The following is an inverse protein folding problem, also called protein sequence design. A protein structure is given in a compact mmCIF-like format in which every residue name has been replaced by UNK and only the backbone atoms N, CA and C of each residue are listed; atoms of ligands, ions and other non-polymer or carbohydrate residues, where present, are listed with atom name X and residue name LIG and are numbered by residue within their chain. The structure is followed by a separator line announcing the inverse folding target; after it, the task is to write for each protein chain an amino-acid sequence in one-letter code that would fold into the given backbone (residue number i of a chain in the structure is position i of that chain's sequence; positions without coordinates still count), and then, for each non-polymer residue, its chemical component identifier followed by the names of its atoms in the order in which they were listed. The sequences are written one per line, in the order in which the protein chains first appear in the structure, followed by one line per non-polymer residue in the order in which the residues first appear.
data_IF_674331837752
#
_entry.id   IF_674331837752
#
_cell.length_a   1.000
_cell.length_b   1.000
_cell.length_c   1.000
_cell.angle_alpha   90.00
_cell.angle_beta   90.00
_cell.angle_gamma   90.00
#
_symmetry.space_group_name_H-M   'P 1'
#
loop_
_entity.id
_entity.type
_entity.pdbx_description
1 polymer ?
#
# COMPACT_ATOMS: atom_id res chain seq x y z
N UNK A 1 1.17 -8.76 -25.07
CA UNK A 1 1.71 -9.66 -23.84
C UNK A 1 1.57 -8.49 -22.44
N UNK A 2 0.22 -9.24 -22.32
CA UNK A 2 -0.29 -8.44 -21.07
C UNK A 2 0.56 -8.64 -19.51
N UNK A 3 1.61 -8.46 -18.87
CA UNK A 3 2.38 -9.45 -17.83
C UNK A 3 1.23 -8.51 -16.54
N UNK A 4 0.28 -9.03 -16.03
CA UNK A 4 -0.95 -9.13 -14.86
C UNK A 4 0.11 -9.92 -14.31
N UNK A 5 0.84 -9.05 -13.06
CA UNK A 5 1.68 -9.98 -12.02
C UNK A 5 1.98 -8.87 -10.93
N UNK A 6 0.92 -8.87 -9.95
CA UNK A 6 1.33 -9.05 -8.31
C UNK A 6 1.50 -7.19 -7.65
N UNK A 7 0.63 -6.90 -7.30
CA UNK A 7 0.33 -5.35 -6.50
C UNK A 7 0.47 -6.62 -5.10
N UNK A 8 1.50 -6.08 -4.43
CA UNK A 8 1.25 -6.63 -3.08
C UNK A 8 0.57 -5.54 -1.71
N UNK A 9 -0.01 -6.00 -1.08
CA UNK A 9 -0.41 -5.19 -0.26
C UNK A 9 -0.02 -5.14 1.02
N UNK A 10 1.07 -4.18 1.74
CA UNK A 10 1.70 -4.41 2.87
C UNK A 10 0.49 -3.53 4.13
N UNK A 11 0.01 -5.43 4.23
CA UNK A 11 -0.83 -5.18 5.53
C UNK A 11 0.39 -4.33 6.58
N UNK A 12 -0.52 -3.54 7.59
CA UNK A 12 0.26 -3.16 8.43
C UNK A 12 0.68 -4.64 10.04
N UNK A 13 1.31 -4.03 11.00
CA UNK A 13 1.70 -5.66 11.77
C UNK A 13 0.21 -5.67 12.82
N UNK A 14 -0.18 -4.51 13.10
CA UNK A 14 -1.33 -4.84 14.22
C UNK A 14 -2.26 -5.10 13.48
N UNK A 15 -2.79 -4.71 12.15
CA UNK A 15 -4.04 -5.73 10.98
C UNK A 15 -3.56 -7.07 11.67
N UNK A 16 -2.44 -7.46 11.52
CA UNK A 16 -1.74 -9.06 10.93
C UNK A 16 -2.64 -9.41 12.84
N UNK A 17 -2.09 -9.11 13.44
CA UNK A 17 -1.67 -9.87 14.76
C UNK A 17 -3.63 -9.55 15.03
N UNK A 18 -4.32 -8.85 14.78
CA UNK A 18 -5.99 -8.73 15.05
C UNK A 18 -6.26 -10.23 14.09
N UNK A 19 -6.46 -10.06 12.51
CA UNK A 19 -6.27 -11.09 11.54
C UNK A 19 -6.41 -12.46 12.22
N UNK A 20 -4.90 -12.83 13.00
CA UNK A 20 -4.35 -13.82 13.10
C UNK A 20 -5.06 -14.41 14.19
N UNK A 21 -5.91 -13.45 15.63
CA UNK A 21 -6.21 -13.97 16.43
C UNK A 21 -7.36 -14.35 16.33
N UNK A 22 -8.39 -13.43 15.06
CA UNK A 22 -9.25 -14.28 14.36
C UNK A 22 -9.27 -15.54 13.55
N UNK A 23 -8.51 -15.74 12.85
CA UNK A 23 -8.16 -16.87 12.52
C UNK A 23 -8.00 -18.05 13.22
N UNK A 24 -7.08 -18.14 14.08
CA UNK A 24 -7.03 -18.88 15.33
C UNK A 24 -8.71 -19.27 15.96
N UNK A 25 -9.39 -18.15 16.36
CA UNK A 25 -10.86 -18.32 16.60
C UNK A 25 -11.52 -19.32 16.01
N UNK A 26 -11.57 -18.85 14.57
CA UNK A 26 -12.51 -19.48 13.85
C UNK A 26 -11.78 -21.10 13.25
N UNK A 27 -10.42 -21.19 13.32
CA UNK A 27 -9.72 -23.05 13.23
C UNK A 27 -10.12 -23.66 14.62
N UNK A 28 -10.52 -22.78 15.80
CA UNK A 28 -11.00 -23.74 17.05
C UNK A 28 -12.74 -24.21 16.66
N UNK A 29 -13.26 -23.40 15.65
CA UNK A 29 -15.06 -23.79 15.56
C UNK A 29 -14.65 -24.52 14.73
N UNK A 30 -14.02 -24.21 13.27
CA UNK A 30 -14.27 -25.35 12.01
C UNK A 30 -14.51 -26.88 11.95
N UNK A 31 -14.61 -27.20 13.56
CA UNK A 31 -14.42 -28.73 13.85
C UNK A 31 -16.12 -28.71 13.70
N UNK A 32 -16.73 -28.34 14.13
CA UNK A 32 -18.40 -28.12 14.35
C UNK A 32 -19.56 -28.12 13.43
N UNK A 33 -19.11 -26.81 12.61
CA UNK A 33 -20.13 -26.56 12.05
C UNK A 33 -19.44 -25.61 10.29
N UNK A 34 -19.70 -26.28 9.05
CA UNK A 34 -18.79 -25.95 7.72
C UNK A 34 -19.52 -24.63 7.24
N UNK A 35 -20.66 -24.31 7.97
CA UNK A 35 -21.82 -23.39 7.20
C UNK A 35 -20.88 -21.89 8.21
N UNK A 36 -20.97 -22.09 9.22
CA UNK A 36 -20.31 -20.57 10.02
C UNK A 36 -18.90 -20.66 9.44
N UNK A 37 -18.23 -21.00 8.95
CA UNK A 37 -16.78 -20.89 8.12
C UNK A 37 -16.88 -20.04 6.98
N UNK A 38 -18.04 -20.64 6.21
CA UNK A 38 -17.96 -19.64 5.02
C UNK A 38 -18.73 -18.21 5.20
N UNK A 39 -19.36 -17.87 6.55
CA UNK A 39 -19.94 -16.68 6.97
C UNK A 39 -18.75 -15.67 7.31
N UNK A 40 -18.13 -16.61 8.06
CA UNK A 40 -17.26 -15.94 8.44
C UNK A 40 -15.76 -15.28 7.17
N UNK A 41 -15.53 -16.57 6.75
CA UNK A 41 -15.22 -15.79 5.27
C UNK A 41 -15.65 -14.83 4.56
N UNK A 42 -16.55 -14.87 4.17
CA UNK A 42 -17.58 -13.96 3.11
C UNK A 42 -17.43 -12.41 4.04
N UNK A 43 -17.42 -12.50 5.54
CA UNK A 43 -17.64 -11.22 6.38
C UNK A 43 -16.25 -10.73 6.34
N UNK A 44 -15.02 -11.59 6.16
CA UNK A 44 -13.54 -11.29 6.04
C UNK A 44 -13.38 -10.33 4.66
N UNK A 45 -13.97 -11.09 3.16
CA UNK A 45 -13.52 -10.34 1.93
C UNK A 45 -14.32 -9.13 1.93
N UNK A 46 -15.72 -8.88 2.80
CA UNK A 46 -16.47 -7.66 2.56
C UNK A 46 -15.51 -6.63 3.32
N UNK A 47 -15.13 -7.14 4.33
CA UNK A 47 -14.13 -6.22 5.49
C UNK A 47 -13.01 -5.89 4.47
N UNK A 48 -12.05 -6.66 3.56
CA UNK A 48 -11.40 -5.97 2.64
C UNK A 48 -11.74 -5.57 1.56
N UNK A 49 -12.74 -5.86 1.43
CA UNK A 49 -13.27 -5.02 -0.08
C UNK A 49 -13.36 -3.62 1.03
N UNK A 50 -13.86 -3.08 1.77
CA UNK A 50 -14.29 -2.17 2.43
C UNK A 50 -13.01 -1.59 3.01
N UNK A 51 -12.11 -1.84 3.24
CA UNK A 51 -10.88 -1.44 3.88
C UNK A 51 -9.80 -1.26 2.66
N UNK A 52 -10.19 -1.54 1.34
CA UNK A 52 -9.75 -1.03 0.04
C UNK A 52 -9.86 0.79 -0.36
N UNK A 53 -8.99 1.09 0.74
CA UNK A 53 -8.71 2.77 0.22
C UNK A 53 -8.60 3.34 -0.70
N UNK A 54 -9.69 4.06 -1.53
CA UNK A 54 -9.14 3.74 -2.85
C UNK A 54 -7.69 4.53 -3.12
N UNK A 55 -7.19 4.72 -4.08
CA UNK A 55 -6.22 4.97 -4.51
C UNK A 55 -5.35 6.22 -4.34
N UNK A 56 -5.35 6.92 -3.22
CA UNK A 56 -5.39 8.11 -3.49
C UNK A 56 -4.51 8.76 -4.17
N UNK A 57 -4.69 9.49 -5.08
CA UNK A 57 -3.74 10.26 -6.15
C UNK A 57 -3.25 11.54 -5.85
N UNK A 58 -2.07 11.69 -5.50
CA UNK A 58 -1.13 12.87 -4.77
C UNK A 58 -0.46 13.44 -6.00
N UNK A 59 -0.87 14.97 -6.14
CA UNK A 59 -0.40 15.54 -6.59
C UNK A 59 1.48 16.10 -6.38
N UNK A 60 2.26 16.29 -6.33
CA UNK A 60 3.55 16.58 -6.16
C UNK A 60 3.53 17.57 -4.86
N UNK A 61 3.33 18.75 -5.18
CA UNK A 61 2.30 19.63 -3.45
C UNK A 61 2.35 18.89 -2.62
N UNK A 62 1.05 17.69 -2.79
CA UNK A 62 0.80 17.15 -1.58
C UNK A 62 1.44 16.16 -1.42
N UNK A 63 1.84 15.62 -2.20
CA UNK A 63 3.26 14.48 -1.41
C UNK A 63 4.19 15.51 -0.55
N UNK A 64 5.26 16.59 -0.90
CA UNK A 64 5.60 17.46 -0.24
C UNK A 64 5.05 17.86 1.05
N UNK A 65 3.77 18.03 1.13
CA UNK A 65 2.99 18.62 2.69
C UNK A 65 2.59 17.24 3.42
N UNK A 66 2.78 15.72 2.70
CA UNK A 66 2.11 14.03 3.75
C UNK A 66 3.72 14.02 3.63
N UNK A 67 4.70 13.90 3.50
CA UNK A 67 5.65 13.12 2.77
C UNK A 67 7.13 13.92 3.43
N UNK A 68 8.57 13.43 3.41
CA UNK A 68 9.39 13.96 3.37
C UNK A 68 10.39 14.02 2.19
N UNK A 69 9.65 14.62 1.12
CA UNK A 69 9.83 14.61 0.23
C UNK A 69 9.22 15.80 -0.66
N UNK A 70 10.80 16.69 -0.93
CA UNK A 70 10.33 17.82 -1.33
C UNK A 70 9.97 18.25 -3.25
N UNK A 71 9.22 19.09 -3.41
CA UNK A 71 8.74 19.07 -4.73
C UNK A 71 9.72 18.90 -5.95
N UNK A 72 10.79 19.49 -5.68
CA UNK A 72 12.15 19.92 -6.29
C UNK A 72 12.95 18.39 -6.72
N UNK A 73 13.15 17.56 -5.16
CA UNK A 73 13.39 16.13 -5.40
C UNK A 73 12.84 14.97 -5.97
N UNK A 74 11.32 15.15 -6.20
CA UNK A 74 10.34 14.40 -6.81
C UNK A 74 10.56 14.84 -8.46
N UNK A 75 10.60 15.89 -8.58
CA UNK A 75 11.05 15.97 -10.04
C UNK A 75 12.53 16.26 -10.68
N UNK A 76 13.62 16.40 -9.97
CA UNK A 76 14.90 15.83 -9.93
C UNK A 76 14.91 14.07 -10.20
N UNK A 77 13.93 13.56 -9.53
CA UNK A 77 14.53 11.90 -9.60
C UNK A 77 13.36 11.20 -10.30
N UNK A 78 12.94 11.93 -10.97
CA UNK A 78 11.83 11.46 -12.50
C UNK A 78 12.50 11.78 -13.33
N UNK A 79 13.36 13.08 -13.54
CA UNK A 79 14.26 13.28 -14.46
C UNK A 79 14.93 12.12 -14.78
N UNK A 80 15.58 12.01 -13.86
CA UNK A 80 16.50 10.82 -13.63
C UNK A 80 16.52 9.46 -13.75
N UNK A 81 14.78 9.09 -13.83
CA UNK A 81 14.77 8.06 -14.02
C UNK A 81 14.42 7.28 -12.77
N UNK A 82 14.47 7.60 -11.77
CA UNK A 82 14.48 7.18 -10.29
C UNK A 82 13.01 7.91 -9.69
N UNK A 83 12.68 7.08 -8.34
CA UNK A 83 11.76 7.78 -7.23
C UNK A 83 10.60 6.58 -6.84
N UNK A 84 9.81 7.38 -6.76
CA UNK A 84 8.47 6.58 -6.72
C UNK A 84 7.61 6.82 -7.68
N UNK A 85 6.87 5.65 -8.43
CA UNK A 85 5.89 5.67 -9.07
C UNK A 85 5.26 6.67 -9.47
N UNK A 86 5.01 7.35 -11.02
CA UNK A 86 4.45 8.58 -10.83
C UNK A 86 3.80 8.36 -11.93
N UNK A 87 2.33 9.14 -12.15
CA UNK A 87 1.79 9.05 -13.31
C UNK A 87 1.68 10.59 -14.09
N UNK A 88 1.38 9.96 -15.27
CA UNK A 88 0.99 11.32 -15.87
C UNK A 88 -1.13 11.74 -16.34
N UNK A 89 -1.65 12.58 -15.59
CA UNK A 89 -2.97 12.19 -16.43
C UNK A 89 -3.31 12.68 -17.44
N UNK A 90 -2.17 12.96 -18.48
CA UNK A 90 -2.71 13.76 -19.87
C UNK A 90 -1.07 13.13 -20.78
N UNK A 91 -1.21 12.91 -21.77
CA UNK A 91 -0.14 12.33 -23.02
C UNK A 91 0.43 13.83 -23.41
N UNK A 92 0.61 14.71 -23.00
CA UNK A 92 0.73 15.82 -23.30
C UNK A 92 1.86 16.14 -22.65
N UNK A 93 3.24 16.88 -23.17
CA UNK A 93 4.33 17.28 -22.64
C UNK A 93 4.47 17.50 -21.22
N UNK A 94 3.50 18.47 -21.39
CA UNK A 94 3.11 19.28 -19.99
C UNK A 94 1.80 18.90 -19.22
N UNK A 95 2.02 17.38 -19.47
CA UNK A 95 0.51 16.60 -18.78
C UNK A 95 0.94 16.73 -16.84
N UNK A 96 0.23 16.52 -16.23
CA UNK A 96 0.20 16.68 -14.54
C UNK A 96 0.76 15.32 -14.38
N UNK A 97 1.39 15.41 -13.31
CA UNK A 97 1.96 13.99 -12.66
C UNK A 97 1.60 14.17 -10.97
N UNK A 98 1.36 13.10 -11.05
CA UNK A 98 0.35 12.58 -9.93
C UNK A 98 0.85 11.31 -9.93
N UNK A 99 1.61 10.86 -7.90
CA UNK A 99 1.52 9.63 -7.43
C UNK A 99 0.81 8.90 -6.64
N UNK A 100 0.58 7.80 -6.61
CA UNK A 100 -0.53 6.92 -6.01
C UNK A 100 0.39 6.95 -4.21
N UNK A 101 -0.37 7.23 -2.93
CA UNK A 101 0.29 7.10 -1.96
C UNK A 101 0.68 6.49 -1.58
N UNK A 102 0.29 4.75 -1.72
CA UNK A 102 1.27 3.74 -1.43
C UNK A 102 2.66 3.55 -2.49
N UNK A 103 2.54 3.97 -3.28
CA UNK A 103 3.85 3.80 -4.11
C UNK A 103 5.05 4.77 -3.24
N UNK A 104 4.40 6.28 -2.95
CA UNK A 104 5.48 7.07 -2.14
C UNK A 104 6.05 6.20 -1.01
N UNK A 105 5.21 5.45 -0.17
CA UNK A 105 5.41 4.93 0.94
C UNK A 105 6.29 3.23 0.58
N UNK A 106 5.43 2.79 0.03
CA UNK A 106 7.03 1.74 -0.53
C UNK A 106 8.51 1.90 -1.16
N UNK A 107 8.34 3.42 -1.92
CA UNK A 107 9.37 3.87 -1.99
C UNK A 107 10.15 4.37 -1.03
N UNK A 108 9.45 4.76 0.15
CA UNK A 108 10.36 5.21 1.67
C UNK A 108 11.04 4.15 2.10
N UNK A 109 9.87 3.13 2.55
CA UNK A 109 10.44 1.90 3.33
C UNK A 109 11.45 1.38 2.01
N UNK A 110 11.60 1.30 0.55
CA UNK A 110 12.89 0.75 -0.03
C UNK A 110 14.12 1.23 0.88
N UNK A 111 13.71 3.00 0.95
CA UNK A 111 15.06 3.68 0.57
C UNK A 111 15.68 3.31 2.30
N UNK A 112 14.89 3.27 3.22
CA UNK A 112 14.66 3.13 4.76
C UNK A 112 15.97 1.90 4.57
N UNK A 113 17.44 2.48 5.50
CA UNK A 113 18.31 1.83 5.98
C UNK A 113 18.41 1.66 7.39
N UNK A 114 18.48 0.37 8.12
CA UNK A 114 18.19 0.05 9.27
C UNK A 114 19.56 0.41 9.91
N UNK A 115 20.22 1.25 10.55
CA UNK A 115 21.12 1.39 11.83
C UNK A 115 20.96 0.46 12.59
N UNK A 116 22.30 0.14 13.41
CA UNK A 116 22.61 -1.02 14.34
C UNK A 116 21.88 0.13 15.92
N UNK A 117 22.05 1.62 15.54
CA UNK A 117 21.45 2.33 17.15
C UNK A 117 19.89 2.04 17.36
N UNK A 118 19.47 1.20 16.23
CA UNK A 118 18.17 1.33 16.25
C UNK A 118 17.57 -0.49 16.92
N UNK A 119 18.65 -1.06 17.47
CA UNK A 119 18.31 -2.45 18.05
C UNK A 119 19.15 -2.52 19.49
N UNK A 120 17.81 -1.69 20.32
CA UNK A 120 18.16 -1.48 21.80
C UNK A 120 16.79 -2.28 22.41
#
# INVERSE_FOLDING_TARGET
MSNKKKQYQVLKRSTIKGCLWRFAALLSQVRNDPESVRSIIAQIEEDIDQAAVPPEWLSESQVAAQYPLGVKTLQQLRHEGRGPAYHKLSRSRNGRVVYKRLDIEIYLAKCRVETEDQVG
#
